data_IF_146276416934
#
_entry.id   IF_146276416934
#
_cell.length_a   1.000
_cell.length_b   1.000
_cell.length_c   1.000
_cell.angle_alpha   90.00
_cell.angle_beta   90.00
_cell.angle_gamma   90.00
#
_symmetry.space_group_name_H-M   'P 1'
#
loop_
_entity.id
_entity.type
_entity.pdbx_description
1 polymer ?
#
# COMPACT_ATOMS: atom_id res chain seq x y z
N UNK A 1 5.43 -10.26 96.06
CA UNK A 1 4.41 -10.24 95.30
C UNK A 1 4.76 -8.59 94.55
N UNK A 2 5.01 -7.76 94.79
CA UNK A 2 4.94 -6.22 94.11
C UNK A 2 6.67 -6.14 93.58
N UNK A 3 7.47 -6.47 94.18
CA UNK A 3 9.27 -6.82 94.05
C UNK A 3 9.19 -7.56 92.32
N UNK A 4 8.54 -8.54 92.58
CA UNK A 4 8.87 -9.39 91.40
C UNK A 4 7.94 -9.14 90.45
N UNK A 5 6.49 -8.49 90.34
CA UNK A 5 6.25 -7.65 89.28
C UNK A 5 7.17 -6.36 88.68
N UNK A 6 7.86 -5.54 89.83
CA UNK A 6 8.47 -4.40 89.08
C UNK A 6 9.89 -5.01 87.90
N UNK A 7 10.59 -6.17 88.65
CA UNK A 7 11.64 -6.79 88.12
C UNK A 7 11.25 -7.46 86.70
N UNK A 8 9.49 -8.26 86.60
CA UNK A 8 9.35 -8.44 85.39
C UNK A 8 8.89 -7.57 84.04
N UNK A 9 8.42 -5.82 84.80
CA UNK A 9 8.21 -4.94 83.95
C UNK A 9 9.42 -4.01 83.70
N UNK A 10 10.27 -4.23 84.41
CA UNK A 10 11.76 -3.66 83.83
C UNK A 10 12.60 -4.52 83.00
N UNK A 11 12.14 -6.04 83.09
CA UNK A 11 13.03 -6.92 81.70
C UNK A 11 12.15 -6.86 80.70
N UNK A 12 10.76 -6.55 80.67
CA UNK A 12 10.06 -6.30 79.38
C UNK A 12 10.07 -5.15 78.72
N UNK A 13 10.10 -4.31 79.49
CA UNK A 13 10.94 -2.86 79.29
C UNK A 13 12.25 -2.67 78.48
N UNK A 14 12.88 -3.37 79.19
CA UNK A 14 14.58 -3.78 78.57
C UNK A 14 14.48 -4.59 76.74
N UNK A 15 13.50 -5.63 76.96
CA UNK A 15 13.66 -5.88 75.55
C UNK A 15 12.93 -5.70 74.35
N UNK A 16 11.84 -4.93 75.08
CA UNK A 16 11.07 -3.72 74.20
C UNK A 16 12.01 -2.91 73.56
N UNK A 17 12.72 -1.97 74.50
CA UNK A 17 13.49 -1.01 73.96
C UNK A 17 14.93 -1.67 73.21
N UNK A 18 15.58 -3.10 73.35
CA UNK A 18 16.19 -3.39 72.32
C UNK A 18 16.09 -3.48 71.03
N UNK A 19 14.57 -4.40 70.78
CA UNK A 19 14.13 -5.25 69.98
C UNK A 19 13.63 -3.38 69.07
N UNK A 20 13.10 -2.35 69.60
CA UNK A 20 12.92 -1.34 69.16
C UNK A 20 13.94 -0.38 68.28
N UNK A 21 15.17 -0.48 69.36
CA UNK A 21 16.48 -0.39 68.47
C UNK A 21 17.05 -0.86 67.45
N UNK A 22 16.99 -2.28 67.57
CA UNK A 22 17.74 -3.19 66.56
C UNK A 22 16.07 -3.02 64.94
N UNK A 23 14.78 -3.03 64.85
CA UNK A 23 14.18 -2.24 64.08
C UNK A 23 14.51 -1.11 63.24
N UNK A 24 15.24 -0.25 64.74
CA UNK A 24 15.87 1.38 64.05
C UNK A 24 16.36 1.51 63.12
N UNK A 25 17.84 0.40 63.46
CA UNK A 25 19.03 -0.06 62.95
C UNK A 25 18.71 -0.57 61.31
N UNK A 26 17.59 -1.64 61.65
CA UNK A 26 17.73 -2.40 60.27
C UNK A 26 16.27 -1.35 59.50
N UNK A 27 16.08 -0.65 59.70
CA UNK A 27 14.91 0.34 58.62
C UNK A 27 15.96 1.48 58.69
N UNK A 28 16.67 1.72 58.85
CA UNK A 28 17.92 3.01 58.41
C UNK A 28 18.80 2.22 57.27
N UNK A 29 19.36 0.99 57.36
CA UNK A 29 20.31 0.36 56.83
C UNK A 29 19.13 0.07 55.29
N UNK A 30 17.78 -0.30 55.74
CA UNK A 30 16.84 -0.69 54.26
C UNK A 30 16.69 0.74 53.51
N UNK A 31 16.68 1.74 54.22
CA UNK A 31 16.40 3.07 53.56
C UNK A 31 17.64 3.97 52.73
N UNK A 32 18.98 3.51 53.35
CA UNK A 32 20.09 3.51 52.89
C UNK A 32 20.35 2.56 51.35
N UNK A 33 19.63 1.37 51.18
CA UNK A 33 20.27 0.46 49.82
C UNK A 33 19.04 0.99 48.77
N UNK A 34 17.60 1.66 49.45
CA UNK A 34 16.69 1.59 48.41
C UNK A 34 17.28 3.40 48.16
N UNK A 35 17.74 4.37 48.26
CA UNK A 35 18.14 5.26 47.77
C UNK A 35 19.18 5.06 46.57
N UNK A 36 20.32 4.12 47.35
CA UNK A 36 21.78 3.50 46.39
C UNK A 36 20.83 2.37 44.80
N UNK A 37 19.84 1.95 45.56
CA UNK A 37 18.89 1.14 44.25
C UNK A 37 18.03 2.18 43.13
N UNK A 38 17.34 3.47 43.61
CA UNK A 38 16.63 4.71 43.34
C UNK A 38 17.66 5.71 42.03
N UNK A 39 19.16 5.74 43.00
CA UNK A 39 20.74 6.32 41.95
C UNK A 39 20.92 5.38 40.67
N UNK A 40 20.82 4.36 41.13
CA UNK A 40 21.06 3.02 40.41
C UNK A 40 20.21 3.28 39.31
N UNK A 41 19.24 2.78 39.42
CA UNK A 41 17.91 2.78 38.48
C UNK A 41 17.75 4.31 37.71
N UNK A 42 18.17 5.42 37.77
CA UNK A 42 17.79 6.44 37.12
C UNK A 42 19.42 6.68 36.43
N UNK A 43 20.01 5.92 36.80
CA UNK A 43 21.42 5.46 36.14
C UNK A 43 21.45 4.75 34.54
N UNK A 44 20.20 3.55 34.89
CA UNK A 44 19.91 2.94 33.60
C UNK A 44 18.88 3.41 32.76
N UNK A 45 18.00 4.05 33.19
CA UNK A 45 17.43 4.95 32.72
C UNK A 45 18.10 6.11 31.91
N UNK A 46 18.74 7.09 32.14
CA UNK A 46 19.53 7.66 31.30
C UNK A 46 20.81 7.15 30.53
N UNK A 47 20.66 5.55 30.62
CA UNK A 47 21.81 4.71 29.42
C UNK A 47 20.54 4.33 28.85
N UNK A 48 19.30 4.33 28.90
CA UNK A 48 18.22 3.24 28.05
C UNK A 48 18.16 4.07 26.93
N UNK A 49 17.33 5.42 27.58
CA UNK A 49 17.14 6.38 26.39
C UNK A 49 18.42 7.12 25.42
N UNK A 50 19.28 6.84 25.87
CA UNK A 50 21.03 7.42 25.34
C UNK A 50 20.99 6.08 23.74
N UNK A 51 20.70 5.05 24.49
CA UNK A 51 20.88 3.81 23.59
C UNK A 51 19.84 3.89 22.75
N UNK A 52 18.62 4.06 23.34
CA UNK A 52 17.69 4.27 22.48
C UNK A 52 17.53 5.53 21.41
N UNK A 53 17.79 6.62 21.53
CA UNK A 53 18.19 7.98 20.69
C UNK A 53 19.21 7.30 19.81
N UNK A 54 20.17 5.96 20.05
CA UNK A 54 21.33 6.02 18.88
C UNK A 54 20.76 4.96 17.92
N UNK A 55 20.28 4.09 18.68
CA UNK A 55 19.80 2.97 18.36
C UNK A 55 18.62 3.46 16.88
N UNK A 56 17.53 4.53 17.37
CA UNK A 56 16.49 5.35 16.55
C UNK A 56 17.50 5.87 15.32
N UNK A 57 19.07 6.87 15.76
CA UNK A 57 19.46 7.72 14.70
C UNK A 57 20.31 6.56 13.77
N UNK A 58 20.83 5.06 14.04
CA UNK A 58 21.18 4.23 13.64
C UNK A 58 20.39 3.77 12.50
N UNK A 59 19.10 3.73 12.67
CA UNK A 59 17.86 2.77 11.94
C UNK A 59 17.84 3.96 11.07
N UNK A 60 17.91 5.07 11.23
CA UNK A 60 17.41 6.83 10.12
C UNK A 60 18.56 6.78 9.18
N UNK A 61 20.02 6.11 9.45
CA UNK A 61 21.03 6.08 8.68
C UNK A 61 21.14 5.06 7.86
N UNK A 62 20.49 3.73 8.54
CA UNK A 62 20.19 2.77 7.14
C UNK A 62 19.01 2.78 6.70
N UNK A 63 18.15 3.30 7.36
CA UNK A 63 16.83 3.44 6.05
C UNK A 63 17.56 4.36 5.05
N UNK A 64 18.06 5.67 5.15
CA UNK A 64 18.42 6.64 4.11
C UNK A 64 20.01 5.81 3.31
N UNK A 65 20.56 5.00 4.03
CA UNK A 65 21.39 4.08 3.05
C UNK A 65 20.63 3.09 1.95
N UNK A 66 19.65 2.62 2.39
CA UNK A 66 18.93 1.80 2.38
C UNK A 66 18.27 2.53 0.75
N UNK A 67 17.80 2.92 0.87
CA UNK A 67 17.14 4.05 -0.45
C UNK A 67 18.05 4.96 -1.33
N UNK A 68 19.36 5.17 -0.85
CA UNK A 68 20.47 5.55 -1.74
C UNK A 68 21.03 4.08 -2.63
N UNK A 69 21.02 2.83 -1.76
CA UNK A 69 21.23 1.52 -2.42
C UNK A 69 20.08 1.00 -3.17
N UNK A 70 18.87 1.35 -3.07
CA UNK A 70 17.76 0.86 -4.04
C UNK A 70 17.90 1.90 -4.82
N UNK A 71 18.07 3.40 -4.62
CA UNK A 71 18.43 4.19 -6.09
C UNK A 71 19.32 3.59 -6.89
N UNK A 72 20.82 3.32 -6.45
CA UNK A 72 21.81 3.19 -7.21
C UNK A 72 21.98 1.58 -8.31
N UNK A 73 21.20 0.76 -7.55
CA UNK A 73 20.70 -0.71 -7.91
C UNK A 73 19.66 -0.48 -9.19
N UNK A 74 18.58 0.61 -8.89
CA UNK A 74 17.58 1.24 -10.24
C UNK A 74 18.25 1.84 -11.52
N UNK A 75 18.77 2.56 -10.86
CA UNK A 75 20.37 3.40 -11.80
C UNK A 75 21.07 2.37 -12.70
N UNK A 76 21.38 1.72 -11.77
CA UNK A 76 22.81 0.32 -12.84
C UNK A 76 21.90 -0.82 -13.66
N UNK A 77 20.02 -0.98 -13.19
CA UNK A 77 19.79 -1.61 -13.58
C UNK A 77 18.87 -0.77 -14.79
N UNK A 78 18.83 0.05 -14.77
CA UNK A 78 18.03 1.09 -16.13
C UNK A 78 19.65 1.32 -16.84
N UNK A 79 21.11 1.73 -16.66
CA UNK A 79 22.08 1.71 -17.37
C UNK A 79 21.75 -0.01 -18.28
N UNK A 80 22.08 -0.69 -17.44
CA UNK A 80 22.37 -2.32 -18.11
C UNK A 80 21.04 -2.47 -18.98
N UNK A 81 19.88 -2.44 -18.54
CA UNK A 81 18.40 -2.21 -19.69
C UNK A 81 18.28 -1.83 -20.63
N UNK A 82 19.43 -0.06 -20.74
CA UNK A 82 19.61 0.34 -22.22
C UNK A 82 20.79 -0.01 -23.02
N UNK A 83 21.41 -0.62 -22.42
CA UNK A 83 22.73 -1.29 -23.51
C UNK A 83 21.93 -2.71 -23.88
N UNK A 84 20.42 -2.90 -23.60
CA UNK A 84 20.10 -4.29 -24.38
C UNK A 84 19.29 -3.78 -25.37
N UNK A 85 18.52 -2.47 -25.46
CA UNK A 85 17.62 -1.82 -26.12
C UNK A 85 18.07 -1.86 -27.59
N UNK A 86 19.40 -2.01 -27.78
CA UNK A 86 20.22 -0.83 -28.95
C UNK A 86 20.61 -2.09 -29.89
N UNK A 87 20.25 -3.47 -29.80
CA UNK A 87 20.34 -4.17 -30.65
C UNK A 87 19.68 -4.94 -31.45
N UNK A 88 18.36 -4.12 -32.07
CA UNK A 88 17.32 -5.18 -33.28
C UNK A 88 17.34 -4.26 -34.51
N UNK A 89 18.17 -4.43 -35.40
CA UNK A 89 17.93 -4.18 -36.71
C UNK A 89 18.01 -5.18 -37.83
N UNK A 90 17.02 -6.08 -37.05
CA UNK A 90 16.45 -7.18 -38.59
C UNK A 90 14.74 -7.27 -38.35
N UNK A 91 14.23 -7.44 -39.58
CA UNK A 91 12.75 -7.99 -39.83
C UNK A 91 12.38 -9.03 -38.87
N UNK A 92 11.69 -8.57 -37.78
CA UNK A 92 11.17 -9.52 -37.02
C UNK A 92 9.78 -9.93 -37.11
N UNK A 93 9.06 -11.03 -37.15
CA UNK A 93 7.77 -11.40 -37.32
C UNK A 93 6.59 -10.74 -35.99
N UNK A 94 5.34 -10.43 -36.53
CA UNK A 94 4.54 -9.50 -35.39
C UNK A 94 4.37 -10.57 -33.83
N UNK A 95 4.65 -11.74 -34.23
CA UNK A 95 4.99 -12.53 -32.62
C UNK A 95 5.61 -11.68 -31.84
N UNK A 96 7.32 -12.17 -32.49
CA UNK A 96 8.21 -11.63 -32.09
C UNK A 96 8.40 -10.08 -31.68
N UNK A 97 7.70 -9.06 -32.46
CA UNK A 97 8.14 -7.98 -32.22
C UNK A 97 6.87 -7.50 -31.01
N UNK A 98 5.86 -8.74 -31.07
CA UNK A 98 4.53 -8.47 -29.99
C UNK A 98 5.73 -8.57 -28.70
N UNK A 99 6.26 -9.57 -28.45
CA UNK A 99 6.82 -10.40 -27.18
C UNK A 99 8.23 -9.42 -26.60
N UNK A 100 8.64 -8.83 -27.82
CA UNK A 100 10.04 -7.70 -27.42
C UNK A 100 9.48 -6.53 -27.16
N UNK A 101 8.23 -6.25 -27.49
CA UNK A 101 7.34 -4.67 -26.83
C UNK A 101 7.03 -4.88 -25.23
N UNK A 102 6.81 -5.91 -25.28
CA UNK A 102 5.78 -6.35 -23.70
C UNK A 102 7.05 -6.85 -23.04
N UNK A 103 8.57 -6.52 -23.06
CA UNK A 103 9.62 -7.08 -22.77
C UNK A 103 9.63 -5.65 -22.62
N UNK A 104 10.13 -5.08 -23.20
CA UNK A 104 10.19 -3.84 -23.20
C UNK A 104 9.80 -3.10 -22.14
N UNK A 105 8.22 -3.20 -22.23
CA UNK A 105 7.53 -2.76 -20.86
C UNK A 105 7.55 -2.94 -19.96
N UNK A 106 8.10 -4.56 -20.07
CA UNK A 106 8.10 -5.33 -18.47
C UNK A 106 8.91 -5.12 -18.04
N UNK A 107 10.29 -4.59 -18.33
CA UNK A 107 11.63 -4.22 -17.52
C UNK A 107 11.84 -2.70 -17.49
N UNK A 108 11.11 -2.18 -17.72
CA UNK A 108 11.29 -0.66 -17.66
C UNK A 108 10.21 -0.25 -16.70
N UNK A 109 9.35 -0.75 -15.91
CA UNK A 109 7.98 -0.58 -15.07
C UNK A 109 7.96 -1.72 -14.01
N UNK A 110 8.84 -2.89 -13.86
CA UNK A 110 9.38 -3.99 -13.47
C UNK A 110 9.93 -3.68 -12.44
N UNK A 111 9.18 -3.07 -11.18
CA UNK A 111 9.60 -2.67 -10.16
C UNK A 111 9.58 -3.99 -8.70
N UNK A 112 9.52 -4.00 -7.43
CA UNK A 112 9.08 -4.85 -6.68
C UNK A 112 8.29 -5.88 -6.97
N UNK A 113 7.01 -5.07 -7.54
CA UNK A 113 5.99 -5.76 -7.87
C UNK A 113 5.57 -6.41 -8.65
N UNK A 114 5.50 -7.95 -8.77
CA UNK A 114 4.83 -8.69 -9.89
C UNK A 114 3.02 -8.21 -9.81
N UNK A 115 2.75 -7.83 -10.85
CA UNK A 115 1.48 -7.35 -11.38
C UNK A 115 0.53 -8.27 -11.22
N UNK A 116 0.73 -9.78 -11.19
CA UNK A 116 0.39 -11.00 -11.27
C UNK A 116 0.33 -11.76 -9.51
N UNK A 117 0.60 -11.32 -8.98
CA UNK A 117 1.11 -11.69 -7.48
C UNK A 117 -0.45 -11.29 -6.72
N UNK A 118 -0.76 -10.37 -6.51
CA UNK A 118 -1.75 -9.75 -5.79
C UNK A 118 -2.55 -10.80 -5.86
N UNK A 119 -3.34 -10.45 -7.43
CA UNK A 119 -4.49 -11.19 -7.73
C UNK A 119 -4.24 -12.78 -7.66
N UNK A 120 -3.22 -13.58 -7.37
CA UNK A 120 -2.87 -15.15 -7.39
C UNK A 120 -3.47 -14.96 -5.83
N UNK A 121 -2.33 -14.32 -4.68
CA UNK A 121 -2.47 -14.36 -3.67
C UNK A 121 -4.60 -14.19 -2.75
N UNK A 122 -4.70 -13.12 -3.50
CA UNK A 122 -6.26 -13.14 -3.51
C UNK A 122 -7.25 -14.11 -3.96
N UNK A 123 -6.88 -14.65 -5.16
CA UNK A 123 -7.59 -16.17 -5.58
C UNK A 123 -7.53 -17.22 -4.89
N UNK A 124 -6.27 -17.48 -4.28
CA UNK A 124 -5.98 -18.68 -3.54
C UNK A 124 -6.93 -18.67 -2.12
N UNK A 125 -7.37 -17.65 -1.36
CA UNK A 125 -8.71 -17.43 -0.93
C UNK A 125 -9.89 -17.35 -1.33
N UNK A 126 -9.94 -16.89 -2.40
CA UNK A 126 -11.62 -16.64 -3.14
C UNK A 126 -12.00 -17.72 -2.95
N UNK A 127 -13.64 -17.77 -2.28
CA UNK A 127 -14.32 -18.61 -2.18
C UNK A 127 -15.12 -18.76 -3.58
N UNK A 128 -14.89 -19.34 -4.78
CA UNK A 128 -15.78 -19.26 -6.06
C UNK A 128 -17.72 -19.39 -5.45
N UNK A 129 -18.30 -18.33 -6.41
CA UNK A 129 -19.42 -18.13 -6.00
C UNK A 129 -19.60 -16.84 -5.19
N UNK A 130 -18.64 -16.61 -4.08
CA UNK A 130 -18.97 -15.54 -3.40
C UNK A 130 -19.00 -14.15 -4.26
N UNK A 131 -19.71 -12.93 -3.61
CA UNK A 131 -19.77 -11.39 -4.14
C UNK A 131 -20.69 -11.63 -5.41
N UNK A 132 -21.39 -12.76 -5.68
CA UNK A 132 -22.05 -13.00 -7.06
C UNK A 132 -23.12 -11.50 -7.13
N UNK A 133 -23.76 -11.20 -5.71
CA UNK A 133 -24.96 -10.51 -5.52
C UNK A 133 -24.59 -9.06 -6.65
N UNK A 134 -23.61 -8.64 -6.99
CA UNK A 134 -22.86 -7.52 -7.11
C UNK A 134 -22.97 -7.16 -8.68
N UNK A 135 -23.23 -8.63 -9.17
CA UNK A 135 -23.24 -8.28 -10.36
C UNK A 135 -24.76 -8.15 -10.93
N UNK A 136 -25.99 -8.36 -9.93
CA UNK A 136 -27.30 -7.85 -10.05
C UNK A 136 -27.48 -6.25 -9.42
N UNK A 137 -26.61 -5.96 -9.16
CA UNK A 137 -26.57 -4.42 -8.63
C UNK A 137 -27.08 -3.30 -9.81
N UNK A 138 -28.09 -2.69 -9.84
CA UNK A 138 -27.97 -1.24 -11.10
C UNK A 138 -26.84 -0.62 -10.99
N UNK A 139 -26.35 0.03 -10.18
CA UNK A 139 -24.79 0.93 -9.60
C UNK A 139 -23.92 0.18 -10.94
N UNK A 140 -23.88 -1.18 -10.81
CA UNK A 140 -22.92 -1.86 -11.44
C UNK A 140 -23.03 -2.41 -12.65
N UNK A 141 -24.34 -2.28 -13.21
CA UNK A 141 -24.49 -2.80 -14.49
C UNK A 141 -24.53 -1.06 -15.45
N UNK A 142 -25.26 -0.18 -14.73
CA UNK A 142 -25.47 1.34 -15.51
C UNK A 142 -23.39 1.63 -15.46
N UNK A 143 -22.71 1.29 -14.69
CA UNK A 143 -21.02 1.67 -14.82
C UNK A 143 -20.44 1.07 -15.96
N UNK A 144 -20.94 -0.51 -15.62
CA UNK A 144 -19.70 -1.14 -17.03
C UNK A 144 -20.42 -0.51 -18.29
N UNK A 145 -22.06 -0.78 -18.48
CA UNK A 145 -22.40 -0.03 -19.86
C UNK A 145 -22.19 1.36 -20.60
N UNK A 146 -21.61 2.26 -19.64
CA UNK A 146 -20.80 3.22 -19.61
C UNK A 146 -21.37 4.31 -20.00
N UNK A 147 -22.85 4.70 -20.23
CA UNK A 147 -23.53 5.72 -20.77
C UNK A 147 -23.46 6.37 -20.18
N UNK A 148 -23.09 7.16 -18.97
CA UNK A 148 -23.50 8.17 -18.26
C UNK A 148 -22.34 8.70 -16.88
N UNK A 149 -22.00 7.46 -16.38
CA UNK A 149 -20.94 7.52 -15.13
C UNK A 149 -19.64 6.96 -15.29
N UNK A 150 -18.57 7.62 -15.34
CA UNK A 150 -17.36 6.17 -15.52
C UNK A 150 -17.01 5.97 -14.08
N UNK A 151 -17.51 6.53 -12.96
CA UNK A 151 -17.22 6.22 -11.64
C UNK A 151 -18.04 5.09 -10.86
N UNK A 152 -17.85 3.75 -10.29
CA UNK A 152 -18.45 3.04 -9.42
C UNK A 152 -17.38 3.24 -8.15
N UNK A 153 -18.30 3.07 -7.15
CA UNK A 153 -17.69 3.54 -5.78
C UNK A 153 -18.10 2.09 -4.65
N UNK A 154 -17.37 1.01 -4.53
CA UNK A 154 -17.48 0.24 -3.43
C UNK A 154 -17.51 0.27 -2.15
N UNK A 155 -18.07 0.62 -0.79
CA UNK A 155 -17.88 1.29 0.57
C UNK A 155 -18.47 0.01 1.12
N UNK A 156 -17.69 0.10 2.37
CA UNK A 156 -18.13 -0.83 3.59
C UNK A 156 -16.80 -1.28 4.64
N UNK A 157 -16.99 -1.31 5.46
CA UNK A 157 -16.60 -1.79 6.75
C UNK A 157 -15.31 -2.76 6.84
N UNK A 158 -14.32 -2.44 7.73
CA UNK A 158 -13.32 -3.77 7.27
C UNK A 158 -14.15 -5.01 7.65
N UNK A 159 -13.56 -6.13 6.84
CA UNK A 159 -14.21 -7.56 7.04
C UNK A 159 -14.54 -7.70 5.95
N UNK A 160 -16.03 -6.88 5.34
CA UNK A 160 -17.23 -6.61 4.48
C UNK A 160 -16.75 -7.53 3.01
N UNK A 161 -15.20 -7.88 2.54
CA UNK A 161 -15.35 -8.64 1.45
C UNK A 161 -15.06 -7.79 0.21
N UNK A 162 -14.79 -6.26 0.53
CA UNK A 162 -15.27 -5.76 -0.43
C UNK A 162 -13.92 -5.91 -1.58
N UNK A 163 -12.39 -6.57 -0.97
CA UNK A 163 -11.25 -7.00 -2.19
C UNK A 163 -11.65 -8.34 -2.84
N UNK A 164 -12.88 -8.92 -2.47
CA UNK A 164 -13.30 -10.22 -2.99
C UNK A 164 -14.19 -10.01 -3.84
N UNK A 165 -15.16 -9.00 -3.73
CA UNK A 165 -16.13 -8.10 -5.01
C UNK A 165 -15.59 -7.24 -6.06
N UNK A 166 -14.22 -6.59 -5.10
CA UNK A 166 -13.04 -5.82 -6.49
C UNK A 166 -12.58 -6.86 -7.34
N UNK A 167 -11.98 -8.14 -6.67
CA UNK A 167 -11.57 -9.42 -7.54
C UNK A 167 -12.29 -9.66 -8.33
N UNK A 168 -13.76 -10.21 -8.10
CA UNK A 168 -14.50 -11.09 -8.75
C UNK A 168 -15.08 -9.97 -10.15
N UNK A 169 -15.37 -8.78 -9.80
CA UNK A 169 -15.86 -7.82 -10.42
C UNK A 169 -14.54 -7.74 -12.26
N UNK A 170 -12.99 -7.65 -11.81
CA UNK A 170 -11.73 -7.77 -12.21
C UNK A 170 -12.28 -9.00 -13.15
N UNK A 171 -12.59 -10.57 -12.58
CA UNK A 171 -12.54 -11.43 -13.42
C UNK A 171 -13.60 -11.59 -14.74
N UNK A 172 -14.37 -11.53 -13.88
CA UNK A 172 -15.58 -11.14 -15.05
C UNK A 172 -15.75 -9.74 -16.23
N UNK A 173 -14.98 -8.54 -15.82
CA UNK A 173 -15.11 -7.79 -17.02
C UNK A 173 -13.35 -8.14 -18.03
N UNK A 174 -12.69 -9.10 -17.49
CA UNK A 174 -11.59 -9.67 -18.10
C UNK A 174 -11.86 -11.05 -19.01
N UNK A 175 -13.02 -11.65 -18.51
CA UNK A 175 -13.27 -12.59 -18.74
C UNK A 175 -14.27 -12.01 -20.25
N UNK A 176 -14.82 -11.08 -19.71
CA UNK A 176 -15.81 -10.34 -20.71
C UNK A 176 -15.06 -9.67 -22.09
N UNK A 177 -13.68 -8.99 -21.59
CA UNK A 177 -12.76 -8.40 -22.51
C UNK A 177 -11.92 -9.10 -23.45
N UNK A 178 -12.27 -10.61 -23.19
CA UNK A 178 -11.26 -11.53 -23.97
C UNK A 178 -11.79 -11.51 -25.54
N UNK A 179 -13.19 -11.25 -25.52
CA UNK A 179 -13.83 -11.10 -26.90
C UNK A 179 -13.69 -9.93 -28.06
N UNK A 180 -13.56 -8.78 -27.02
CA UNK A 180 -13.19 -7.73 -27.57
C UNK A 180 -11.59 -7.27 -26.96
N UNK A 181 -10.86 -7.12 -28.00
CA UNK A 181 -9.36 -6.28 -28.06
C UNK A 181 -9.23 -5.25 -27.81
N UNK A 182 -10.37 -4.65 -28.02
CA UNK A 182 -10.29 -2.55 -27.61
C UNK A 182 -10.51 -2.69 -25.98
N UNK A 183 -10.87 -3.77 -25.33
CA UNK A 183 -11.19 -3.20 -23.86
C UNK A 183 -10.24 -3.68 -23.33
N UNK A 184 -9.46 -3.19 -22.46
CA UNK A 184 -8.36 -3.32 -21.23
C UNK A 184 -9.02 -3.34 -19.73
N UNK A 185 -8.82 -4.22 -19.46
CA UNK A 185 -8.77 -4.67 -18.02
C UNK A 185 -7.88 -4.60 -16.94
N UNK A 186 -7.41 -3.77 -15.94
CA UNK A 186 -6.20 -3.73 -15.20
C UNK A 186 -6.72 -3.16 -13.71
N UNK A 187 -5.81 -4.20 -12.60
CA UNK A 187 -6.29 -3.96 -11.18
C UNK A 187 -4.99 -3.66 -10.55
N UNK A 188 -5.20 -2.70 -9.25
CA UNK A 188 -4.44 -3.05 -8.40
C UNK A 188 -4.92 -3.13 -6.74
N UNK A 189 -4.38 -3.17 -6.04
CA UNK A 189 -4.62 -3.83 -4.73
C UNK A 189 -4.08 -2.69 -3.53
N UNK A 190 -4.11 -2.12 -3.21
CA UNK A 190 -3.40 -1.67 -2.17
C UNK A 190 -3.52 -2.20 -0.45
N UNK A 191 -2.50 -2.35 0.09
CA UNK A 191 -2.53 -3.26 1.26
C UNK A 191 -1.20 -1.86 1.92
N UNK A 192 -1.40 -1.89 3.14
CA UNK A 192 -0.80 -1.32 4.26
C UNK A 192 0.55 -1.61 5.03
N UNK A 193 0.34 -3.07 4.57
CA UNK A 193 1.63 -3.95 4.92
C UNK A 193 2.96 -3.52 4.85
N UNK A 194 3.20 -3.26 3.14
CA UNK A 194 3.99 -2.95 2.69
C UNK A 194 4.22 -1.39 2.18
N UNK A 195 5.19 -0.48 2.24
CA UNK A 195 4.99 0.79 1.48
C UNK A 195 5.09 0.86 0.24
N UNK A 196 5.61 -0.15 -0.34
CA UNK A 196 5.58 -0.71 -2.06
C UNK A 196 3.97 -0.91 -2.52
N UNK A 197 3.05 -1.62 -2.12
CA UNK A 197 1.95 -1.52 -1.91
C UNK A 197 0.57 -0.47 -1.66
N UNK A 198 1.51 0.40 -1.04
CA UNK A 198 0.69 2.30 -0.79
C UNK A 198 1.25 3.08 -2.01
N UNK A 199 2.34 2.63 -3.06
CA UNK A 199 3.03 3.75 -3.50
C UNK A 199 1.93 3.76 -5.51
N UNK A 200 1.31 5.24 -5.23
CA UNK A 200 0.63 5.31 -6.37
C UNK A 200 1.70 4.80 -8.12
N UNK A 201 3.16 5.62 -7.71
CA UNK A 201 3.94 5.13 -9.02
C UNK A 201 4.13 3.46 -9.17
N UNK A 202 4.16 2.92 -8.20
CA UNK A 202 4.02 1.64 -7.88
C UNK A 202 2.89 1.25 -8.71
N UNK A 203 1.34 1.50 -8.18
CA UNK A 203 0.58 1.18 -8.44
C UNK A 203 0.20 1.18 -10.47
N UNK A 204 0.81 2.49 -10.74
CA UNK A 204 0.95 3.38 -11.64
C UNK A 204 1.31 2.40 -13.02
N UNK A 205 2.71 1.70 -12.68
CA UNK A 205 3.89 0.81 -13.10
C UNK A 205 3.17 -0.62 -12.77
N UNK A 206 2.63 -1.11 -12.43
CA UNK A 206 1.93 -2.38 -12.34
C UNK A 206 0.73 -2.25 -13.24
N UNK A 207 -0.14 -1.42 -13.64
CA UNK A 207 -1.25 -1.68 -14.16
C UNK A 207 -0.79 -1.77 -15.51
N UNK A 208 0.45 -0.39 -16.04
CA UNK A 208 0.88 -0.21 -17.06
C UNK A 208 1.17 -1.74 -17.83
N UNK A 209 2.00 -2.34 -16.62
CA UNK A 209 2.20 -3.70 -17.45
C UNK A 209 1.30 -5.15 -17.57
N UNK A 210 0.13 -4.84 -16.78
CA UNK A 210 -1.18 -5.61 -16.99
C UNK A 210 -1.69 -5.35 -18.45
N UNK A 211 -2.04 -3.80 -18.92
CA UNK A 211 -2.70 -3.61 -20.06
C UNK A 211 -1.96 -3.93 -20.94
N UNK A 212 -0.55 -3.76 -20.82
CA UNK A 212 0.69 -4.12 -22.24
C UNK A 212 0.27 -5.50 -22.50
N UNK A 213 0.56 -6.62 -20.80
CA UNK A 213 0.08 -8.03 -21.42
C UNK A 213 -1.43 -8.65 -22.16
N UNK A 214 -2.58 -7.98 -21.88
CA UNK A 214 -3.43 -8.10 -22.53
C UNK A 214 -3.75 -7.31 -23.70
N UNK A 215 -3.35 -5.92 -24.28
CA UNK A 215 -3.28 -5.40 -25.05
C UNK A 215 -2.14 -5.14 -26.26
N UNK A 216 -2.11 -5.69 -27.18
CA UNK A 216 -0.80 -5.65 -28.09
C UNK A 216 -0.67 -4.33 -28.86
N UNK A 217 -1.97 -3.71 -29.06
CA UNK A 217 -1.54 -2.35 -29.87
C UNK A 217 -1.40 -1.47 -28.66
N UNK A 218 -1.78 -1.61 -26.84
CA UNK A 218 -1.73 -0.39 -26.12
C UNK A 218 -0.12 -0.94 -26.27
N UNK A 219 0.58 -2.03 -25.96
CA UNK A 219 2.14 -2.36 -25.61
C UNK A 219 3.12 -2.04 -26.52
N UNK A 220 2.53 -2.28 -28.02
CA UNK A 220 3.47 -1.49 -29.12
C UNK A 220 4.07 0.03 -28.91
N UNK A 221 2.03 1.14 -28.22
CA UNK A 221 2.51 2.35 -27.95
C UNK A 221 3.22 2.90 -26.53
N UNK A 222 3.03 1.95 -26.12
CA UNK A 222 3.81 1.83 -24.59
C UNK A 222 5.33 1.64 -24.53
N UNK A 223 5.37 0.47 -25.10
CA UNK A 223 7.18 0.85 -25.62
C UNK A 223 7.32 1.77 -26.60
N UNK A 224 7.20 2.06 -27.49
CA UNK A 224 7.57 3.45 -28.10
C UNK A 224 7.81 4.97 -27.42
N UNK A 225 6.85 4.68 -26.86
CA UNK A 225 6.62 5.82 -25.07
C UNK A 225 7.83 5.86 -24.41
N UNK A 226 8.10 4.70 -24.09
CA UNK A 226 9.43 4.65 -23.16
C UNK A 226 10.63 4.76 -24.01
N UNK A 227 11.11 4.51 -25.27
CA UNK A 227 11.72 4.92 -26.14
C UNK A 227 12.41 6.29 -26.26
N UNK A 228 10.95 6.92 -25.92
CA UNK A 228 10.99 8.49 -26.42
C UNK A 228 11.63 8.92 -25.24
N UNK A 229 13.21 9.54 -25.01
CA UNK A 229 13.79 10.12 -22.97
C UNK A 229 12.72 11.00 -22.81
N UNK A 230 12.58 11.06 -21.38
CA UNK A 230 12.20 11.64 -20.73
C UNK A 230 10.84 11.13 -20.12
N UNK A 231 10.66 10.17 -19.27
CA UNK A 231 9.02 9.46 -18.89
C UNK A 231 10.22 9.38 -17.57
N UNK A 232 9.69 9.81 -16.44
CA UNK A 232 9.83 9.18 -15.07
C UNK A 232 8.75 8.49 -14.42
N UNK A 233 9.32 7.31 -14.10
CA UNK A 233 8.71 5.95 -13.49
C UNK A 233 8.59 6.57 -12.00
N UNK A 234 8.70 7.40 -11.45
CA UNK A 234 8.56 7.92 -10.38
C UNK A 234 7.35 9.33 -9.89
N UNK A 235 7.32 9.45 -11.46
CA UNK A 235 6.12 10.44 -11.01
C UNK A 235 4.65 9.99 -11.55
N UNK A 236 3.84 9.47 -10.95
CA UNK A 236 2.62 8.73 -10.94
C UNK A 236 1.78 9.73 -11.97
N UNK A 237 2.21 10.61 -12.13
CA UNK A 237 1.41 12.15 -12.82
C UNK A 237 1.61 11.89 -14.40
N UNK A 238 3.11 12.09 -14.61
CA UNK A 238 3.34 11.86 -15.99
C UNK A 238 3.05 10.28 -16.28
N UNK A 239 3.18 9.39 -15.40
CA UNK A 239 2.96 8.14 -16.25
C UNK A 239 0.83 7.80 -16.84
N UNK A 240 0.23 8.68 -15.54
CA UNK A 240 -0.98 8.90 -15.82
C UNK A 240 -1.24 9.84 -17.09
N UNK A 241 -0.61 10.62 -17.81
CA UNK A 241 -0.40 11.65 -18.91
C UNK A 241 0.05 10.83 -20.06
N UNK A 242 1.12 9.87 -19.73
CA UNK A 242 1.33 9.73 -21.08
C UNK A 242 0.63 8.14 -21.34
N UNK A 243 0.71 7.12 -20.10
CA UNK A 243 0.25 6.33 -20.55
C UNK A 243 -1.49 5.61 -20.34
N UNK A 244 -2.00 6.81 -19.93
CA UNK A 244 -3.52 6.17 -19.31
C UNK A 244 -4.39 7.68 -20.03
N UNK A 245 -4.17 8.79 -19.95
CA UNK A 245 -5.04 10.26 -20.43
C UNK A 245 -4.35 9.71 -22.05
N UNK A 246 -3.54 9.67 -22.46
CA UNK A 246 -3.17 9.82 -24.53
C UNK A 246 -3.63 8.30 -24.72
N UNK A 247 -3.34 7.66 -24.04
CA UNK A 247 -4.26 6.17 -25.04
C UNK A 247 -5.68 6.03 -24.72
N UNK A 248 -6.06 6.38 -23.69
CA UNK A 248 -7.96 6.44 -23.43
C UNK A 248 -8.40 7.81 -23.80
N UNK A 249 -8.00 8.57 -24.70
CA UNK A 249 -8.69 9.67 -24.86
C UNK A 249 -10.26 9.33 -25.72
N UNK A 250 -10.63 10.69 -25.74
CA UNK A 250 -12.02 10.61 -26.41
C UNK A 250 -11.90 9.92 -27.77
N UNK A 251 -11.42 10.42 -28.40
CA UNK A 251 -10.98 9.68 -29.97
C UNK A 251 -10.85 8.09 -29.76
N UNK A 252 -9.61 7.90 -28.59
CA UNK A 252 -9.79 6.61 -28.90
C UNK A 252 -11.03 5.56 -29.40
N UNK A 253 -10.33 4.25 -29.83
CA UNK A 253 -11.18 3.01 -29.77
C UNK A 253 -11.25 2.15 -28.78
N UNK A 254 -10.30 2.36 -28.27
CA UNK A 254 -9.66 1.44 -26.73
C UNK A 254 -10.64 2.00 -25.68
N UNK A 255 -10.82 1.02 -24.76
CA UNK A 255 -11.25 2.15 -23.33
C UNK A 255 -10.54 0.69 -22.18
N UNK A 256 -10.25 1.39 -21.04
CA UNK A 256 -9.86 0.49 -19.95
C UNK A 256 -11.00 0.31 -19.23
N UNK A 257 -11.21 -0.41 -18.46
CA UNK A 257 -11.73 -0.89 -16.80
C UNK A 257 -10.93 -0.84 -15.64
N UNK A 258 -10.52 0.29 -14.76
CA UNK A 258 -9.77 0.33 -13.91
C UNK A 258 -10.35 0.23 -12.53
N UNK A 259 -9.41 -1.06 -12.21
CA UNK A 259 -9.74 -1.54 -10.35
C UNK A 259 -9.22 -1.23 -9.93
N UNK A 260 -9.37 -0.24 -8.53
CA UNK A 260 -8.23 0.01 -7.63
C UNK A 260 -9.03 -0.45 -6.22
N UNK A 261 -8.64 -1.29 -5.24
CA UNK A 261 -9.09 -1.61 -4.44
C UNK A 261 -8.11 -1.32 -3.35
N UNK A 262 -9.12 -0.79 -2.35
CA UNK A 262 -8.11 0.15 -0.79
C UNK A 262 -7.45 0.80 -0.66
N UNK A 263 -8.59 2.31 -1.30
CA UNK A 263 -8.01 3.67 -1.80
C UNK A 263 -8.07 4.39 -0.56
N UNK A 264 -8.44 3.65 0.59
CA UNK A 264 -7.97 3.91 2.18
C UNK A 264 -6.32 4.18 2.13
N UNK A 265 -6.26 2.81 1.76
CA UNK A 265 -4.75 2.83 2.20
C UNK A 265 -3.57 3.68 1.41
N UNK A 266 -3.99 4.63 0.17
CA UNK A 266 -3.23 5.78 -0.07
C UNK A 266 -2.99 6.88 0.81
N UNK A 267 -1.93 7.14 1.12
CA UNK A 267 -1.49 8.12 2.35
C UNK A 267 -2.27 9.34 1.55
N UNK A 268 -3.12 10.13 2.53
CA UNK A 268 -4.53 10.80 2.29
C UNK A 268 -3.89 12.64 1.49
N UNK A 269 -2.19 12.85 1.52
CA UNK A 269 -2.35 14.20 0.91
C UNK A 269 -2.40 13.32 -1.25
N UNK A 270 -1.69 12.00 -1.03
CA UNK A 270 -1.78 11.33 -2.86
C UNK A 270 -3.13 11.18 -2.84
N UNK A 271 -4.22 10.52 -2.11
CA UNK A 271 -4.96 10.31 -2.52
C UNK A 271 -5.63 11.50 -2.98
N UNK A 272 -5.76 12.82 -2.31
CA UNK A 272 -6.70 14.14 -2.59
C UNK A 272 -6.09 14.31 -3.95
N UNK A 273 -4.90 14.12 -4.54
CA UNK A 273 -4.38 14.08 -5.49
C UNK A 273 -4.98 13.45 -6.34
N UNK A 274 -4.62 12.62 -6.73
CA UNK A 274 -5.12 11.13 -7.03
C UNK A 274 -6.50 11.47 -7.56
N UNK A 275 -7.61 11.42 -6.78
CA UNK A 275 -8.53 11.63 -6.92
C UNK A 275 -9.06 13.41 -7.75
N UNK A 276 -8.41 14.49 -7.57
CA UNK A 276 -8.30 15.40 -8.74
C UNK A 276 -8.18 14.95 -9.64
N UNK A 277 -6.93 13.75 -10.39
CA UNK A 277 -6.72 13.52 -11.33
C UNK A 277 -7.62 12.28 -11.95
N UNK A 278 -8.20 11.70 -11.36
CA UNK A 278 -9.04 10.62 -11.60
C UNK A 278 -10.21 11.56 -12.56
N UNK A 279 -10.76 12.80 -12.15
CA UNK A 279 -11.70 13.63 -12.11
C UNK A 279 -11.75 14.30 -13.48
N UNK A 280 -10.49 14.22 -13.91
CA UNK A 280 -9.68 14.42 -15.14
C UNK A 280 -10.71 13.65 -16.69
N UNK A 281 -11.64 12.36 -16.33
CA UNK A 281 -11.78 11.35 -16.87
C UNK A 281 -12.85 11.34 -17.51
N UNK A 282 -13.43 12.26 -16.02
CA UNK A 282 -14.83 13.02 -16.96
C UNK A 282 -14.95 14.29 -17.59
N UNK A 283 -14.02 15.31 -17.22
CA UNK A 283 -13.81 16.36 -17.83
C UNK A 283 -13.20 16.11 -19.39
N UNK A 284 -12.62 14.99 -19.86
CA UNK A 284 -11.79 15.07 -20.78
C UNK A 284 -12.26 13.93 -21.64
N UNK A 285 -13.86 13.45 -21.57
CA UNK A 285 -14.37 12.15 -21.86
C UNK A 285 -13.43 11.37 -22.32
N UNK A 286 -12.79 10.35 -21.04
CA UNK A 286 -11.43 9.76 -21.44
C UNK A 286 -12.70 8.09 -21.33
N UNK A 287 -12.38 7.44 -21.99
CA UNK A 287 -13.17 6.14 -22.05
C UNK A 287 -12.55 5.27 -20.48
N UNK A 288 -12.52 5.67 -20.01
CA UNK A 288 -11.45 4.55 -18.76
C UNK A 288 -13.17 4.63 -17.94
N UNK A 289 -13.19 3.71 -17.33
CA UNK A 289 -13.95 3.25 -15.94
C UNK A 289 -13.00 2.95 -15.09
N UNK A 290 -13.84 3.36 -13.31
CA UNK A 290 -12.65 3.31 -12.58
C UNK A 290 -14.14 2.76 -11.07
N UNK A 291 -13.77 1.71 -11.05
CA UNK A 291 -13.85 0.93 -9.37
C UNK A 291 -13.06 1.30 -8.19
N UNK A 292 -13.54 1.99 -7.67
CA UNK A 292 -13.08 2.16 -5.76
C UNK A 292 -13.83 1.54 -5.35
N UNK A 293 -12.34 1.00 -4.30
CA UNK A 293 -12.97 0.26 -3.08
C UNK A 293 -12.39 1.33 -1.80
N UNK A 294 -13.48 1.29 -0.97
CA UNK A 294 -12.85 1.61 0.09
C UNK A 294 -13.28 1.26 1.77
N UNK A 295 -13.25 2.29 3.13
CA UNK A 295 -14.25 1.86 4.02
C UNK A 295 -15.30 3.52 3.93
N UNK A 296 -15.98 3.65 3.95
CA UNK A 296 -16.96 4.69 4.29
C UNK A 296 -16.58 6.16 4.47
N UNK A 297 -15.78 5.79 6.00
CA UNK A 297 -15.95 7.03 6.47
C UNK A 297 -14.07 7.61 6.57
N UNK A 298 -14.28 7.87 5.39
CA UNK A 298 -12.51 7.80 4.94
C UNK A 298 -12.31 9.34 4.86
N UNK A 299 -11.08 9.99 5.22
CA UNK A 299 -11.08 11.74 4.45
C UNK A 299 -10.38 11.39 2.89
N UNK A 300 -11.00 12.27 2.33
CA UNK A 300 -10.90 12.53 1.03
C UNK A 300 -11.54 10.98 0.18
N UNK A 301 -13.01 10.95 0.31
CA UNK A 301 -13.34 9.80 0.31
C UNK A 301 -13.94 10.53 -1.33
N UNK A 302 -13.89 9.47 -2.87
CA UNK A 302 -14.38 9.51 -4.05
C UNK A 302 -16.01 10.25 -4.35
N UNK A 303 -16.41 10.45 -2.75
CA UNK A 303 -17.52 11.47 -3.51
C UNK A 303 -17.64 12.74 -4.10
N UNK A 304 -16.24 13.10 -4.43
CA UNK A 304 -16.36 14.52 -5.39
C UNK A 304 -16.25 13.99 -6.91
N UNK A 305 -16.29 12.76 -7.18
CA UNK A 305 -16.58 12.43 -8.34
C UNK A 305 -17.83 12.09 -8.31
N UNK A 306 -18.52 12.18 -7.65
CA UNK A 306 -20.05 11.78 -8.03
C UNK A 306 -20.36 10.25 -7.90
N UNK A 307 -19.27 9.00 -7.78
CA UNK A 307 -20.13 8.13 -8.16
C UNK A 307 -21.26 7.34 -8.08
N UNK A 308 -21.27 6.17 -8.93
CA UNK A 308 -21.89 5.78 -8.02
C UNK A 308 -21.55 4.40 -7.43
N UNK A 309 -22.67 4.51 -6.32
CA UNK A 309 -22.41 3.54 -5.18
C UNK A 309 -22.91 2.56 -4.54
N UNK A 310 -22.38 1.25 -4.25
CA UNK A 310 -22.66 -0.01 -3.58
C UNK A 310 -21.90 0.02 -2.44
N UNK A 311 -22.92 -0.21 -1.18
CA UNK A 311 -22.72 -0.27 0.38
C UNK A 311 -22.67 -2.05 0.56
N UNK A 312 -21.43 -2.53 0.70
CA UNK A 312 -21.36 -3.64 1.30
C UNK A 312 -22.01 -4.15 2.67
N UNK A 313 -22.98 -4.36 3.23
CA UNK A 313 -23.55 -4.52 4.53
C UNK A 313 -23.61 -6.01 5.25
N UNK A 314 -23.12 -6.96 4.41
CA UNK A 314 -23.39 -8.26 4.92
C UNK A 314 -21.84 -8.63 4.72
#
# INVERSE_FOLDING_TARGET
MEKSLIDLESASLTVILVTSLDVKQDTTEIAMQTEKIGISSQRIESRTERMEVSILAQRDEFHEMSANFKKLLKNQQKEARKMQLHDSGKAADATTRKHAAFNSVKLYFENNIDPSWQARDIEYSFVKGSAKWVLDEDAYQIWREGATNPYLWISGDPGLGKTCVAFLLSKELTESAASDPKTSVAAFYFQDDQAEFMSLSNAMSSIIIQIAGGNGSYCEQASSEIGNDGVDADDWTDLWERFFQSKFGNESSHRLFLIIDGLDQIPTNDRSKFLELLARIRKESLKIHVLLTSRVDIRSSPKSLQPLEIIVTK
#
